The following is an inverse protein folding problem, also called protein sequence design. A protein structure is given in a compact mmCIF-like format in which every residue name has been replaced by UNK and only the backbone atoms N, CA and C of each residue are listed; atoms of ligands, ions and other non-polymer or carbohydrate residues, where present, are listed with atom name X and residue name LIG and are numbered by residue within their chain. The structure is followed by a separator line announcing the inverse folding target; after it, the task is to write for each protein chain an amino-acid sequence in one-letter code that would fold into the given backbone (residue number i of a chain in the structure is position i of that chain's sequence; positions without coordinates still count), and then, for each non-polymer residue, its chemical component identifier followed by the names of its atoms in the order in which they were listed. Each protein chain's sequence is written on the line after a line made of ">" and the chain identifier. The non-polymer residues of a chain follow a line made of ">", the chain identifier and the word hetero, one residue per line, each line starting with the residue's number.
data_IF_849550140782
#
_entry.id   IF_849550140782
#
_cell.length_a   1.000
_cell.length_b   1.000
_cell.length_c   1.000
_cell.angle_alpha   90.00
_cell.angle_beta   90.00
_cell.angle_gamma   90.00
#
_symmetry.space_group_name_H-M   'P 1'
#
loop_
_entity.id
_entity.type
_entity.pdbx_description
1 polymer ?
#
# COMPACT_ATOMS: atom_id res chain seq x y z
N UNK A 1 26.83 63.09 -9.97
CA UNK A 1 26.49 61.99 -9.39
C UNK A 1 24.81 61.79 -9.15
N UNK A 2 24.39 60.52 -9.07
CA UNK A 2 22.74 60.75 -8.79
C UNK A 2 22.22 59.64 -10.27
N UNK A 3 22.08 58.03 -10.30
CA UNK A 3 20.47 57.80 -10.66
C UNK A 3 20.90 56.24 -9.97
N UNK A 4 20.93 55.73 -9.33
CA UNK A 4 20.81 54.36 -8.64
C UNK A 4 19.68 54.07 -7.93
N UNK A 5 18.50 53.31 -8.45
CA UNK A 5 17.33 52.69 -8.25
C UNK A 5 16.10 52.87 -9.27
N UNK A 6 16.86 50.83 -9.56
CA UNK A 6 14.67 50.61 -9.95
C UNK A 6 15.10 48.89 -10.45
N UNK A 7 15.47 48.31 -9.77
CA UNK A 7 15.45 46.65 -9.96
C UNK A 7 14.62 45.94 -8.65
N UNK A 8 13.67 46.01 -8.15
CA UNK A 8 13.43 45.51 -7.44
C UNK A 8 11.74 44.74 -7.22
N UNK A 9 11.11 44.22 -8.05
CA UNK A 9 9.39 44.29 -8.24
C UNK A 9 8.78 43.29 -9.23
N UNK A 10 9.91 41.97 -9.31
CA UNK A 10 9.27 41.15 -10.18
C UNK A 10 9.69 39.87 -9.86
N UNK A 11 10.14 39.21 -8.58
CA UNK A 11 10.22 38.02 -8.50
C UNK A 11 9.50 37.39 -7.26
N UNK A 12 8.05 38.22 -6.68
CA UNK A 12 6.94 37.52 -6.05
C UNK A 12 5.82 37.19 -6.67
N UNK A 13 5.66 37.50 -7.99
CA UNK A 13 4.36 37.12 -8.36
C UNK A 13 4.85 36.16 -8.88
N UNK A 14 6.15 35.10 -9.76
CA UNK A 14 6.28 33.85 -9.81
C UNK A 14 5.75 32.94 -8.80
N UNK A 15 5.97 32.72 -7.68
CA UNK A 15 6.04 32.25 -6.77
C UNK A 15 4.29 32.08 -6.39
N UNK A 16 3.79 32.98 -6.45
CA UNK A 16 2.00 33.23 -5.92
C UNK A 16 1.22 32.02 -7.31
N UNK A 17 1.71 32.61 -8.76
CA UNK A 17 0.71 31.87 -9.24
C UNK A 17 0.78 30.51 -9.86
N UNK A 18 2.07 29.78 -9.92
CA UNK A 18 2.72 28.32 -9.23
C UNK A 18 1.98 27.67 -8.31
N UNK A 19 1.60 28.69 -7.33
CA UNK A 19 0.05 27.86 -6.28
C UNK A 19 -1.40 27.63 -6.60
N UNK A 20 -2.16 28.83 -7.46
CA UNK A 20 -3.00 28.43 -7.72
C UNK A 20 -2.95 27.10 -8.81
N UNK A 21 -2.38 26.39 -9.46
CA UNK A 21 -2.34 25.96 -10.77
C UNK A 21 -2.94 24.27 -9.90
N UNK A 22 -2.45 24.06 -8.66
CA UNK A 22 -2.92 22.99 -7.88
C UNK A 22 -4.11 22.79 -6.93
N UNK A 23 -5.12 24.14 -6.63
CA UNK A 23 -6.26 24.71 -5.64
C UNK A 23 -6.95 23.93 -6.05
N UNK A 24 -7.87 22.79 -5.18
CA UNK A 24 -9.63 22.85 -5.29
C UNK A 24 -9.60 21.84 -4.82
N UNK A 25 -10.84 21.07 -4.91
CA UNK A 25 -11.24 20.18 -4.74
C UNK A 25 -11.36 18.94 -5.87
N UNK A 26 -10.98 17.78 -6.02
CA UNK A 26 -10.69 16.77 -6.99
C UNK A 26 -11.31 15.49 -6.49
N UNK A 27 -12.32 14.79 -7.46
CA UNK A 27 -13.30 13.61 -7.00
C UNK A 27 -13.22 13.09 -8.07
N UNK A 28 -13.54 11.60 -7.54
CA UNK A 28 -14.28 10.52 -8.39
C UNK A 28 -15.13 9.43 -6.80
N UNK A 29 -15.76 8.36 -7.45
CA UNK A 29 -16.56 7.81 -6.70
C UNK A 29 -15.97 7.42 -5.47
N UNK A 30 -14.33 7.20 -5.59
CA UNK A 30 -13.60 6.32 -4.34
C UNK A 30 -12.77 7.26 -3.44
N UNK A 31 -12.26 8.49 -3.80
CA UNK A 31 -11.80 9.56 -3.45
C UNK A 31 -11.79 10.83 -3.78
N UNK A 32 -11.68 11.41 -2.97
CA UNK A 32 -12.28 13.45 -2.93
C UNK A 32 -10.98 14.15 -2.04
N UNK A 33 -10.30 14.44 -2.61
CA UNK A 33 -9.06 15.47 -2.54
C UNK A 33 -9.02 16.85 -2.39
N UNK A 34 -9.49 17.41 -1.57
CA UNK A 34 -9.27 18.91 -1.36
C UNK A 34 -7.98 19.36 -0.76
N UNK A 35 -6.76 20.31 -2.09
CA UNK A 35 -6.18 21.24 -2.02
C UNK A 35 -6.25 22.53 -1.74
N UNK A 36 -6.12 23.19 -0.28
CA UNK A 36 -6.06 24.79 0.08
C UNK A 36 -4.96 25.66 -0.35
N UNK A 37 -5.25 26.46 -0.53
CA UNK A 37 -4.05 27.30 -0.55
C UNK A 37 -3.34 28.05 0.51
N UNK A 38 -3.78 27.48 1.98
CA UNK A 38 -2.75 27.09 3.19
C UNK A 38 -1.91 26.05 3.47
N UNK A 39 -1.77 25.19 2.38
CA UNK A 39 -0.95 24.57 1.98
C UNK A 39 -1.39 23.11 2.90
N UNK A 40 -2.76 23.42 3.81
CA UNK A 40 -3.32 22.45 4.16
C UNK A 40 -4.01 21.21 2.88
N UNK A 41 -4.31 20.04 3.14
CA UNK A 41 -5.39 19.16 2.63
C UNK A 41 -6.95 18.56 3.07
N UNK A 42 -7.57 17.99 2.54
CA UNK A 42 -8.60 17.07 3.51
C UNK A 42 -8.86 16.02 2.07
N UNK A 43 -8.67 14.92 2.56
CA UNK A 43 -8.81 13.69 2.01
C UNK A 43 -9.86 13.16 2.19
N UNK A 44 -10.61 12.42 1.48
CA UNK A 44 -11.50 11.22 1.63
C UNK A 44 -11.66 10.27 0.79
N UNK A 45 -11.22 8.93 1.14
CA UNK A 45 -10.87 7.71 0.65
C UNK A 45 -11.17 6.53 1.06
N UNK A 46 -11.61 5.49 0.03
CA UNK A 46 -11.36 4.23 0.20
C UNK A 46 -10.10 3.63 0.97
N UNK A 47 -10.38 2.43 1.88
CA UNK A 47 -9.11 1.98 2.64
C UNK A 47 -7.81 1.61 1.66
N UNK A 48 -6.54 2.34 2.22
CA UNK A 48 -5.70 2.21 0.52
C UNK A 48 -4.81 0.57 0.96
N UNK A 49 -5.29 0.29 1.85
CA UNK A 49 -4.67 -1.15 2.01
C UNK A 49 -5.34 -2.17 1.71
N UNK A 50 -6.81 -2.21 2.35
CA UNK A 50 -7.91 -2.93 2.60
C UNK A 50 -9.29 -2.40 1.49
N UNK A 51 -8.62 -2.65 0.33
CA UNK A 51 -9.65 -2.05 -0.35
C UNK A 51 -11.06 -2.90 -0.56
N UNK A 52 -11.28 -3.85 -0.18
CA UNK A 52 -12.09 -4.70 -0.17
C UNK A 52 -13.23 -4.44 0.72
N UNK A 53 -12.71 -3.77 2.24
CA UNK A 53 -13.86 -3.72 3.15
C UNK A 53 -14.34 -2.43 2.74
N UNK A 54 -14.26 -1.87 1.54
CA UNK A 54 -15.36 -0.84 1.12
C UNK A 54 -15.55 0.46 2.55
N UNK A 55 -14.48 0.64 3.41
CA UNK A 55 -14.60 1.36 4.39
C UNK A 55 -13.76 2.61 3.53
N UNK A 56 -14.37 3.69 4.13
CA UNK A 56 -14.00 5.49 4.38
C UNK A 56 -12.70 5.69 5.26
N UNK A 57 -12.03 6.38 5.13
CA UNK A 57 -11.10 7.23 5.81
C UNK A 57 -11.09 8.69 5.04
N UNK A 58 -11.00 9.56 6.66
CA UNK A 58 -10.93 11.33 6.31
C UNK A 58 -9.38 11.45 6.69
N UNK A 59 -8.83 11.91 6.62
CA UNK A 59 -7.51 12.57 6.93
C UNK A 59 -7.16 14.08 6.41
N UNK A 60 -6.49 14.72 6.91
CA UNK A 60 -6.16 16.35 6.59
C UNK A 60 -3.90 15.98 7.34
N UNK A 61 -4.09 17.13 6.29
CA UNK A 61 -2.48 17.13 6.49
C UNK A 61 -1.75 18.14 5.31
N UNK A 62 -0.20 18.43 5.29
CA UNK A 62 -0.01 18.89 4.42
C UNK A 62 0.04 18.75 3.12
N UNK A 63 0.95 19.71 2.30
CA UNK A 63 1.25 19.48 1.18
C UNK A 63 2.15 20.15 0.22
N UNK A 64 3.12 20.01 -0.23
CA UNK A 64 4.04 20.47 -0.83
C UNK A 64 4.12 20.27 -2.67
N UNK A 65 3.96 21.03 -3.34
CA UNK A 65 3.84 21.57 -4.90
C UNK A 65 5.59 21.55 -5.62
N UNK A 66 5.48 21.12 -6.42
CA UNK A 66 6.92 20.34 -7.06
C UNK A 66 6.69 20.29 -9.07
N UNK A 67 6.44 21.52 -9.94
CA UNK A 67 6.47 21.15 -10.95
C UNK A 67 4.90 20.49 -11.56
N UNK A 68 4.48 19.41 -11.92
CA UNK A 68 3.32 18.68 -12.01
C UNK A 68 2.47 18.08 -11.19
N UNK A 69 3.85 17.75 -10.03
CA UNK A 69 3.83 17.06 -8.95
C UNK A 69 3.37 17.30 -7.39
N UNK A 70 2.44 17.24 -6.68
CA UNK A 70 2.30 17.79 -4.77
C UNK A 70 2.53 16.11 -4.31
N UNK A 71 3.08 16.43 -3.28
CA UNK A 71 3.46 15.47 -2.25
C UNK A 71 2.48 15.48 -1.28
N UNK A 72 1.85 14.83 -0.84
CA UNK A 72 0.88 15.21 0.85
C UNK A 72 1.63 14.47 1.47
N UNK A 73 1.84 14.90 3.00
CA UNK A 73 2.27 15.11 3.95
C UNK A 73 4.00 14.70 3.90
N UNK A 74 4.60 15.36 3.27
CA UNK A 74 6.27 15.03 2.75
C UNK A 74 7.22 14.98 4.04
N UNK A 75 6.61 14.80 5.02
CA UNK A 75 7.31 14.92 6.47
C UNK A 75 7.12 13.64 6.59
N UNK A 76 6.46 12.58 6.63
CA UNK A 76 5.65 11.50 7.05
C UNK A 76 6.43 10.59 6.09
N UNK A 77 7.39 9.63 6.94
CA UNK A 77 7.96 8.23 6.59
C UNK A 77 6.93 7.36 5.72
N UNK A 78 6.97 6.88 4.90
CA UNK A 78 6.04 5.83 4.13
C UNK A 78 6.50 4.43 5.71
N UNK A 79 5.00 3.92 6.04
CA UNK A 79 5.07 2.55 6.69
C UNK A 79 5.19 1.70 6.19
N UNK A 80 5.90 0.56 5.51
CA UNK A 80 5.90 -0.68 5.12
C UNK A 80 6.08 -1.39 5.92
N UNK A 81 5.21 -2.89 5.10
CA UNK A 81 4.71 -3.92 5.62
C UNK A 81 6.23 -4.73 6.05
N UNK A 82 6.47 -5.25 7.42
CA UNK A 82 7.32 -6.08 8.19
C UNK A 82 6.79 -7.17 7.84
N UNK A 83 8.22 -8.44 7.80
CA UNK A 83 7.67 -9.88 7.95
C UNK A 83 9.24 -10.07 8.51
N UNK A 84 8.57 -10.99 8.88
CA UNK A 84 9.69 -12.48 10.12
C UNK A 84 9.06 -13.58 10.16
N UNK A 85 10.05 -14.54 10.06
CA UNK A 85 9.44 -15.53 10.26
C UNK A 85 10.83 -16.62 11.26
N UNK A 86 10.11 -17.75 11.80
CA UNK A 86 10.81 -18.91 12.58
C UNK A 86 11.08 -20.24 11.71
N UNK A 87 11.62 -20.73 11.98
CA UNK A 87 12.04 -22.07 10.85
C UNK A 87 12.33 -23.09 12.16
N UNK A 88 11.95 -24.52 11.49
CA UNK A 88 12.25 -26.03 12.39
C UNK A 88 12.32 -26.76 11.45
N UNK A 89 13.30 -28.12 11.47
CA UNK A 89 12.96 -29.18 11.08
C UNK A 89 12.08 -30.19 12.15
N UNK A 90 11.28 -30.48 11.50
CA UNK A 90 10.33 -31.81 11.71
C UNK A 90 10.98 -33.14 11.24
N UNK A 91 11.14 -34.00 11.80
CA UNK A 91 11.32 -35.58 11.97
C UNK A 91 9.93 -35.87 10.99
N UNK A 92 10.02 -37.19 9.90
CA UNK A 92 8.88 -37.78 9.68
C UNK A 92 8.08 -37.15 8.74
N UNK A 93 8.07 -35.77 8.60
CA UNK A 93 7.20 -34.84 7.67
C UNK A 93 7.55 -35.23 6.12
N UNK A 94 6.78 -35.54 5.60
CA UNK A 94 6.49 -36.09 4.11
C UNK A 94 6.16 -34.60 2.97
N UNK A 95 6.41 -33.66 3.78
CA UNK A 95 5.74 -32.25 3.50
C UNK A 95 6.53 -30.60 4.00
N UNK A 96 6.32 -29.81 3.28
CA UNK A 96 6.93 -28.82 3.82
C UNK A 96 5.84 -27.62 4.23
N UNK A 97 5.25 -27.62 5.69
CA UNK A 97 4.51 -26.62 5.85
C UNK A 97 4.74 -25.04 6.05
N UNK A 98 3.72 -24.17 6.08
CA UNK A 98 3.92 -22.97 6.07
C UNK A 98 2.90 -22.12 6.97
N UNK A 99 3.16 -21.82 8.05
CA UNK A 99 2.00 -20.65 8.92
C UNK A 99 1.87 -19.49 8.61
N UNK A 100 0.96 -18.88 8.71
CA UNK A 100 1.02 -17.40 8.06
C UNK A 100 0.25 -17.20 9.59
N UNK A 101 0.81 -16.02 10.26
CA UNK A 101 0.34 -15.46 11.15
C UNK A 101 0.16 -13.44 10.50
N UNK A 102 -0.87 -13.25 11.06
CA UNK A 102 -1.18 -12.13 10.23
C UNK A 102 -1.70 -10.72 11.74
N UNK A 103 -0.72 -9.44 11.81
CA UNK A 103 -0.79 -8.78 12.65
C UNK A 103 -1.31 -7.49 11.95
N UNK A 104 -2.05 -6.99 12.50
CA UNK A 104 -2.44 -5.09 12.36
C UNK A 104 -1.47 -4.57 13.21
N UNK A 105 -0.52 -3.43 12.67
CA UNK A 105 -0.17 -2.29 14.15
C UNK A 105 -0.80 -1.29 13.49
N UNK A 106 -1.54 -0.63 14.54
CA UNK A 106 -2.35 0.75 14.55
C UNK A 106 -1.75 1.60 15.26
N UNK A 107 -1.33 3.01 14.48
CA UNK A 107 -0.36 3.87 14.47
C UNK A 107 -1.54 5.16 14.44
N UNK A 108 -1.23 5.87 15.80
CA UNK A 108 -2.00 7.29 15.82
C UNK A 108 -0.83 8.45 16.24
N UNK A 109 -0.46 8.95 15.53
CA UNK A 109 0.60 10.26 15.71
C UNK A 109 1.82 9.62 15.88
N UNK A 110 2.29 8.79 15.00
CA UNK A 110 3.64 8.10 14.99
C UNK A 110 3.85 6.66 15.90
N UNK A 111 2.99 7.02 17.05
CA UNK A 111 2.82 6.09 18.31
C UNK A 111 1.60 5.08 17.80
N UNK A 112 2.57 3.99 18.54
CA UNK A 112 1.95 2.29 18.19
C UNK A 112 0.36 2.46 19.79
N UNK A 113 -0.73 2.24 19.05
CA UNK A 113 -1.95 2.09 19.88
C UNK A 113 -2.53 0.92 19.87
N UNK A 114 -2.02 -0.56 19.21
CA UNK A 114 -2.44 -1.27 18.85
C UNK A 114 -2.07 -2.67 18.13
N UNK A 115 -1.72 -3.94 18.89
CA UNK A 115 -1.23 -4.94 18.16
C UNK A 115 -2.34 -5.67 17.47
N UNK A 116 -3.05 -5.98 16.80
CA UNK A 116 -4.44 -6.85 16.68
C UNK A 116 -4.28 -8.33 15.53
N UNK A 117 -4.03 -9.23 16.08
CA UNK A 117 -3.77 -10.60 15.37
C UNK A 117 -5.52 -10.23 14.72
N UNK A 118 -5.31 -10.54 12.89
CA UNK A 118 -6.55 -10.30 11.95
C UNK A 118 -6.18 -11.25 11.00
N UNK A 119 -7.27 -12.29 10.64
CA UNK A 119 -7.18 -13.18 9.43
C UNK A 119 -6.82 -12.01 8.14
N UNK A 120 -6.25 -12.71 7.09
CA UNK A 120 -5.74 -12.21 6.20
C UNK A 120 -6.64 -12.93 4.97
N UNK A 121 -7.01 -11.73 3.97
CA UNK A 121 -7.75 -12.06 3.04
C UNK A 121 -7.34 -12.97 2.00
N UNK A 122 -6.30 -12.64 1.53
CA UNK A 122 -4.98 -12.95 0.36
C UNK A 122 -3.60 -13.00 0.97
N UNK A 123 -2.92 -13.95 0.66
CA UNK A 123 -1.30 -13.84 0.99
C UNK A 123 -1.17 -14.83 -0.61
N UNK A 124 -0.39 -14.04 -1.08
CA UNK A 124 0.30 -15.00 -2.31
C UNK A 124 2.26 -15.57 -1.68
N UNK A 125 2.08 -16.50 -1.56
CA UNK A 125 3.42 -17.60 -1.34
C UNK A 125 4.24 -18.08 -2.47
N UNK A 126 5.43 -18.18 -2.53
CA UNK A 126 6.12 -18.94 -3.81
C UNK A 126 7.17 -19.43 -2.50
N UNK A 127 7.70 -20.91 -3.32
CA UNK A 127 8.74 -21.87 -2.37
C UNK A 127 10.09 -22.04 -3.93
N UNK A 128 10.81 -21.23 -3.67
CA UNK A 128 12.35 -21.20 -4.48
C UNK A 128 11.69 -20.71 -5.89
N UNK A 129 11.04 -20.85 -6.66
CA UNK A 129 10.61 -20.33 -7.76
C UNK A 129 9.13 -19.09 -7.69
N UNK A 130 9.86 -17.94 -8.49
CA UNK A 130 8.27 -16.97 -8.40
C UNK A 130 6.86 -17.45 -9.44
N UNK A 131 7.55 -18.27 -10.15
CA UNK A 131 6.03 -18.95 -11.36
C UNK A 131 5.64 -19.63 -10.73
N UNK A 132 6.07 -20.58 -9.60
CA UNK A 132 4.98 -21.32 -8.77
C UNK A 132 4.52 -21.22 -7.62
N UNK A 133 3.63 -19.64 -7.67
CA UNK A 133 2.80 -19.33 -6.89
C UNK A 133 1.11 -19.98 -6.42
N UNK A 134 1.30 -19.74 -4.90
CA UNK A 134 0.01 -19.70 -4.74
C UNK A 134 -0.33 -19.04 -4.49
N UNK A 135 -1.80 -18.95 -4.25
CA UNK A 135 -2.80 -17.32 -3.54
C UNK A 135 -3.86 -18.54 -2.38
N UNK A 136 -3.12 -17.89 -1.25
CA UNK A 136 -3.45 -18.55 -0.32
C UNK A 136 -4.72 -17.61 0.12
N UNK A 137 -6.49 -18.10 0.03
CA UNK A 137 -7.06 -17.27 1.04
C UNK A 137 -7.79 -18.57 1.99
N UNK A 138 -8.81 -17.67 3.01
CA UNK A 138 -10.01 -18.18 3.64
C UNK A 138 -10.99 -18.66 3.35
N UNK A 139 -11.62 -18.35 1.75
CA UNK A 139 -12.57 -18.40 1.23
C UNK A 139 -12.56 -18.25 0.11
N UNK A 140 -13.12 -19.07 -0.84
CA UNK A 140 -13.17 -18.75 -2.58
C UNK A 140 -13.58 -17.58 -2.70
N UNK A 141 -12.93 -16.97 -3.56
CA UNK A 141 -13.54 -15.38 -4.29
C UNK A 141 -14.48 -15.99 -4.73
N UNK A 142 -16.15 -15.48 -5.06
CA UNK A 142 -17.03 -16.32 -5.56
C UNK A 142 -16.87 -16.01 -6.75
N UNK A 143 -17.16 -17.23 -7.96
CA UNK A 143 -17.02 -17.17 -9.11
C UNK A 143 -18.40 -15.80 -9.49
N UNK A 144 -18.21 -14.58 -9.49
CA UNK A 144 -19.02 -13.34 -9.70
C UNK A 144 -18.65 -13.35 -11.59
N UNK A 145 -19.92 -13.76 -11.69
CA UNK A 145 -20.01 -13.53 -13.16
C UNK A 145 -19.86 -12.38 -13.77
N UNK A 146 -18.77 -11.61 -13.45
CA UNK A 146 -18.60 -10.46 -13.87
C UNK A 146 -17.65 -10.53 -15.10
N UNK A 147 -17.57 -10.43 -16.14
CA UNK A 147 -16.75 -10.75 -17.70
C UNK A 147 -15.98 -9.29 -17.14
N UNK A 148 -15.12 -9.09 -16.47
CA UNK A 148 -14.42 -8.39 -15.73
C UNK A 148 -13.22 -8.50 -14.72
N UNK A 149 -13.86 -9.46 -14.25
CA UNK A 149 -13.49 -9.88 -13.12
C UNK A 149 -12.02 -11.16 -13.26
N UNK A 150 -11.27 -10.33 -12.69
CA UNK A 150 -9.88 -11.35 -13.40
C UNK A 150 -9.96 -12.59 -12.41
N UNK A 151 -10.45 -13.45 -13.26
CA UNK A 151 -9.78 -14.81 -12.38
C UNK A 151 -8.27 -14.99 -11.57
N UNK A 152 -8.68 -15.38 -10.32
CA UNK A 152 -7.54 -15.32 -9.29
C UNK A 152 -6.65 -17.17 -9.66
N UNK A 153 -5.64 -17.25 -10.88
CA UNK A 153 -5.19 -18.09 -10.72
C UNK A 153 -4.40 -18.83 -9.35
N UNK A 154 -4.07 -20.48 -9.02
CA UNK A 154 -3.62 -20.81 -8.47
C UNK A 154 -4.07 -20.82 -6.97
N UNK A 155 -5.87 -20.51 -7.07
CA UNK A 155 -6.29 -20.04 -5.35
C UNK A 155 -5.85 -21.54 -4.69
N UNK A 156 -5.30 -21.45 -3.65
CA UNK A 156 -5.10 -22.44 -2.19
C UNK A 156 -6.17 -22.44 -1.17
N UNK A 157 -7.31 -22.62 -0.69
CA UNK A 157 -7.58 -22.51 0.08
C UNK A 157 -7.32 -23.38 1.67
N UNK A 158 -6.98 -22.07 2.62
CA UNK A 158 -6.52 -22.33 3.81
C UNK A 158 -7.54 -23.05 4.32
N UNK A 159 -7.02 -24.36 5.48
CA UNK A 159 -7.36 -24.28 6.60
C UNK A 159 -7.80 -23.09 7.65
N UNK A 160 -9.18 -23.24 8.40
CA UNK A 160 -9.58 -22.08 8.65
C UNK A 160 -8.96 -21.97 10.23
N UNK A 161 -8.68 -23.21 10.62
CA UNK A 161 -8.80 -23.58 12.13
C UNK A 161 -6.93 -23.21 12.08
N UNK A 162 -5.98 -23.64 11.40
CA UNK A 162 -4.78 -23.79 11.22
C UNK A 162 -3.74 -22.85 11.08
N UNK A 163 -4.72 -21.90 10.00
CA UNK A 163 -3.97 -20.85 8.96
C UNK A 163 -2.40 -21.55 8.34
N UNK A 164 -2.73 -23.20 7.73
CA UNK A 164 -1.19 -23.97 7.54
C UNK A 164 -1.59 -23.89 5.84
N UNK A 165 -0.46 -23.82 5.50
CA UNK A 165 -0.18 -24.27 3.49
C UNK A 165 0.38 -25.55 3.73
N UNK A 166 0.00 -26.67 2.89
CA UNK A 166 1.04 -27.71 2.49
C UNK A 166 1.69 -27.83 1.74
N UNK A 167 2.86 -27.36 1.57
CA UNK A 167 3.93 -28.10 -0.13
C UNK A 167 4.12 -29.26 -0.16
N UNK A 168 4.67 -29.92 -0.98
CA UNK A 168 5.60 -31.07 -1.44
C UNK A 168 6.99 -30.72 -0.97
N UNK A 169 7.49 -32.19 -0.32
CA UNK A 169 8.52 -32.16 0.61
C UNK A 169 9.85 -31.65 -0.76
N UNK A 170 10.67 -30.92 -0.10
CA UNK A 170 11.62 -30.17 -0.78
C UNK A 170 12.73 -29.52 0.00
N UNK A 171 13.81 -29.19 -1.02
CA UNK A 171 15.02 -27.92 -0.25
C UNK A 171 14.08 -27.09 -0.39
N UNK A 172 13.92 -26.23 0.38
CA UNK A 172 13.81 -24.93 0.51
C UNK A 172 14.95 -23.90 0.84
N UNK A 173 15.04 -23.09 -0.42
CA UNK A 173 16.31 -22.17 -0.67
C UNK A 173 15.40 -20.99 -0.18
N UNK A 174 14.31 -20.59 -0.64
CA UNK A 174 13.61 -19.65 -0.22
C UNK A 174 12.14 -19.32 -0.16
N UNK A 175 11.67 -18.62 0.57
CA UNK A 175 9.56 -18.17 0.48
C UNK A 175 10.03 -16.97 0.14
N UNK A 176 9.22 -16.53 -1.22
CA UNK A 176 8.87 -15.30 -1.08
C UNK A 176 7.51 -14.95 -0.77
N UNK A 177 6.94 -14.09 -0.14
CA UNK A 177 5.60 -13.31 0.33
C UNK A 177 5.20 -12.26 -0.35
N UNK A 178 4.13 -12.01 -0.33
CA UNK A 178 3.06 -10.70 -0.48
C UNK A 178 1.82 -11.09 0.10
N UNK A 179 1.38 -9.69 0.54
CA UNK A 179 0.14 -9.25 0.82
C UNK A 179 -0.53 -8.28 0.19
N UNK A 180 -1.52 -7.56 0.67
CA UNK A 180 -2.11 -6.28 0.96
C UNK A 180 -1.14 -5.25 1.32
N UNK A 181 -0.88 -4.41 0.95
CA UNK A 181 -0.12 -3.19 1.60
C UNK A 181 1.27 -3.24 0.83
N UNK A 182 1.71 -4.54 0.50
CA UNK A 182 3.56 -4.60 -0.06
C UNK A 182 3.42 -4.06 -1.43
N UNK A 183 4.78 -3.56 -2.12
CA UNK A 183 5.17 -3.45 -3.06
C UNK A 183 5.37 -3.71 -4.08
N UNK A 184 6.33 -5.15 -3.52
CA UNK A 184 6.69 -6.69 -4.59
C UNK A 184 6.87 -7.50 -2.95
N UNK A 185 7.45 -8.82 -3.48
CA UNK A 185 7.48 -9.87 -2.78
C UNK A 185 8.42 -9.83 -1.82
N UNK A 186 8.36 -9.95 -0.45
CA UNK A 186 9.69 -10.27 0.79
C UNK A 186 10.10 -11.56 0.06
N UNK A 187 11.61 -11.49 -0.05
CA UNK A 187 11.66 -13.13 0.03
C UNK A 187 12.92 -13.03 1.00
N UNK A 188 12.13 -14.68 2.01
CA UNK A 188 13.06 -15.12 3.29
C UNK A 188 13.51 -16.01 3.05
N UNK A 189 14.60 -16.53 3.16
CA UNK A 189 15.95 -17.21 3.20
C UNK A 189 16.13 -17.73 4.30
N UNK A 190 15.81 -19.43 4.66
CA UNK A 190 16.11 -20.29 5.49
C UNK A 190 17.45 -20.26 5.88
N UNK A 191 17.67 -20.15 7.45
CA UNK A 191 19.38 -20.22 8.03
C UNK A 191 19.30 -21.74 7.54
N UNK A 192 18.36 -22.75 8.41
CA UNK A 192 18.82 -23.93 8.04
C UNK A 192 18.35 -24.74 6.78
N UNK A 193 19.20 -25.41 5.73
CA UNK A 193 18.34 -26.02 4.66
C UNK A 193 17.69 -27.16 4.61
N UNK A 194 17.67 -27.84 5.71
CA UNK A 194 16.66 -28.99 6.19
C UNK A 194 15.64 -28.41 6.76
N UNK A 195 15.16 -27.49 7.02
CA UNK A 195 14.00 -26.92 7.90
C UNK A 195 12.70 -26.77 6.90
N UNK A 196 11.98 -28.01 7.31
CA UNK A 196 10.64 -28.29 6.76
C UNK A 196 9.55 -27.69 7.31
N UNK A 197 9.12 -26.75 8.21
CA UNK A 197 8.36 -25.96 8.72
C UNK A 197 8.75 -24.41 9.17
N UNK A 198 7.61 -23.45 8.09
CA UNK A 198 7.95 -22.10 8.80
C UNK A 198 6.53 -21.76 9.23
N UNK A 199 6.88 -20.87 10.34
CA UNK A 199 6.10 -19.72 11.24
C UNK A 199 6.40 -18.42 10.50
N UNK A 200 5.34 -17.91 9.49
CA UNK A 200 6.00 -16.59 8.95
C UNK A 200 4.36 -15.17 9.67
N UNK A 201 5.30 -14.42 10.40
CA UNK A 201 4.24 -13.17 10.52
C UNK A 201 4.98 -12.27 9.83
N UNK A 202 3.19 -11.71 9.09
CA UNK A 202 3.12 -10.42 8.62
C UNK A 202 2.54 -9.59 9.61
N UNK A 203 3.33 -8.25 9.61
CA UNK A 203 2.93 -7.13 10.61
C UNK A 203 2.39 -6.11 9.53
N UNK A 204 1.38 -5.66 9.16
CA UNK A 204 0.81 -4.84 8.11
C UNK A 204 0.54 -3.12 9.39
N UNK A 205 1.83 -2.43 9.38
CA UNK A 205 1.12 -1.40 10.12
C UNK A 205 0.44 -0.23 9.34
N UNK A 206 -0.74 0.25 9.84
CA UNK A 206 -1.68 1.48 9.04
C UNK A 206 -1.45 2.07 10.52
N UNK A 207 -2.22 3.87 9.86
CA UNK A 207 -2.68 4.35 10.86
C UNK A 207 -4.06 4.46 10.63
N UNK A 208 -4.57 5.14 11.67
CA UNK A 208 -5.82 5.00 11.99
C UNK A 208 -7.25 5.97 11.22
N UNK A 209 -6.03 6.71 11.16
CA UNK A 209 -7.12 7.94 9.88
C UNK A 209 -6.59 7.17 8.15
N UNK A 210 -5.71 6.44 8.23
CA UNK A 210 -5.45 6.16 6.82
C UNK A 210 -4.93 7.08 6.37
N UNK A 211 -4.17 8.40 6.77
CA UNK A 211 -3.43 9.53 6.35
C UNK A 211 -2.46 9.31 5.41
N UNK A 212 -2.14 9.57 4.10
CA UNK A 212 -1.31 9.39 2.85
C UNK A 212 0.24 10.06 3.82
N UNK A 213 0.95 8.80 3.44
CA UNK A 213 2.71 9.08 4.15
C UNK A 213 3.45 9.32 2.56
N UNK A 214 3.79 10.74 2.43
CA UNK A 214 4.66 11.18 1.16
C UNK A 214 3.79 10.78 0.20
N UNK A 215 2.55 10.72 -0.13
CA UNK A 215 1.73 10.22 -1.34
C UNK A 215 2.01 11.53 -2.44
N UNK A 216 2.51 10.83 -3.49
CA UNK A 216 2.12 11.52 -4.76
C UNK A 216 1.14 12.03 -5.48
N UNK A 217 1.02 13.21 -6.24
CA UNK A 217 -0.48 13.07 -6.65
C UNK A 217 0.01 14.43 -7.40
N UNK A 218 -0.18 13.58 -9.34
CA UNK A 218 -0.26 14.53 -10.26
C UNK A 218 -1.07 15.45 -10.62
N UNK A 219 -1.25 16.72 -10.56
CA UNK A 219 -1.77 17.64 -11.33
C UNK A 219 -1.80 18.10 -11.90
N UNK A 220 -2.87 18.01 -13.38
CA UNK A 220 -2.60 18.33 -14.81
C UNK A 220 -3.93 19.17 -14.78
N UNK A 221 -3.81 20.70 -14.57
CA UNK A 221 -5.06 21.61 -15.25
C UNK A 221 -6.45 20.74 -14.14
N UNK A 222 -7.27 20.49 -14.40
CA UNK A 222 -8.51 19.70 -14.04
C UNK A 222 -8.68 18.49 -13.77
N UNK A 223 -7.34 17.59 -13.35
CA UNK A 223 -7.13 16.55 -13.18
C UNK A 223 -6.65 16.00 -12.28
N UNK A 224 -6.44 15.22 -11.22
CA UNK A 224 -5.76 14.94 -10.64
C UNK A 224 -5.20 13.33 -10.23
N UNK A 225 -4.14 12.89 -10.76
CA UNK A 225 -3.88 11.45 -10.57
C UNK A 225 -3.14 10.96 -9.33
N UNK A 226 -3.94 10.24 -8.41
CA UNK A 226 -3.87 9.75 -7.44
C UNK A 226 -3.33 8.97 -6.97
N UNK A 227 -3.83 7.67 -7.72
CA UNK A 227 -3.56 6.05 -7.61
C UNK A 227 -2.03 6.19 -8.37
N UNK A 228 -1.26 5.17 -7.83
CA UNK A 228 0.46 4.89 -8.34
C UNK A 228 0.18 3.73 -8.00
N UNK A 229 1.08 2.74 -8.63
CA UNK A 229 1.32 1.16 -8.17
C UNK A 229 2.80 1.39 -9.02
N UNK A 230 3.64 0.94 -8.59
CA UNK A 230 5.30 0.57 -8.60
C UNK A 230 5.67 2.23 -9.71
N UNK A 231 5.45 3.14 -9.32
CA UNK A 231 6.10 4.38 -9.59
C UNK A 231 5.51 5.39 -10.43
N UNK A 232 4.43 4.68 -11.41
CA UNK A 232 3.02 4.52 -12.46
C UNK A 232 1.99 5.16 -11.79
N UNK A 233 1.32 6.04 -12.58
CA UNK A 233 0.39 7.28 -12.33
C UNK A 233 -0.95 6.02 -12.89
N UNK A 234 -1.66 5.53 -12.20
CA UNK A 234 -3.03 5.23 -13.21
C UNK A 234 -3.77 6.82 -14.27
N UNK A 235 -3.60 6.39 -14.95
CA UNK A 235 -4.27 7.36 -15.95
C UNK A 235 -5.34 7.74 -16.78
N UNK A 236 -6.53 6.55 -16.01
CA UNK A 236 -7.43 6.08 -16.48
C UNK A 236 -8.35 6.50 -15.61
N UNK A 237 -8.09 6.50 -14.10
CA UNK A 237 -8.82 6.90 -13.63
C UNK A 237 -8.72 7.90 -12.45
N UNK A 238 -8.57 9.34 -13.39
CA UNK A 238 -8.35 10.89 -12.74
C UNK A 238 -9.07 11.28 -11.59
N UNK A 239 -8.50 12.03 -10.81
CA UNK A 239 -10.14 12.63 -9.69
C UNK A 239 -9.99 13.80 -10.86
N UNK A 240 -11.75 14.43 -11.08
CA UNK A 240 -11.93 15.62 -11.75
C UNK A 240 -11.88 16.67 -10.73
N UNK A 241 -11.58 17.65 -10.85
CA UNK A 241 -11.85 18.85 -10.40
C UNK A 241 -13.11 19.65 -10.46
N UNK A 242 -13.63 19.89 -9.41
CA UNK A 242 -15.31 20.67 -8.80
C UNK A 242 -15.23 21.60 -10.01
N UNK A 243 -16.38 21.84 -10.32
CA UNK A 243 -16.50 23.33 -11.35
C UNK A 243 -16.60 24.30 -10.55
#
# INVERSE_FOLDING_TARGET
>A
MKKAFLAFLFLGGIAIAQENKYLGTYSSVATELTLNADKTFFIRQADPVFIYTHQRFESTGTWEGSGKDVVLNPHLLKRKPATSFTEKYLPNLDSTIVRISYIIETYDNEELISKTPMPFERVTIYINKKRNFFNLVHKRPQDTNCLFEEKIANVHLMDSLTGTFTAKAGKVEKIGIKSYGFEDYTELVPKDSKSNYFEITIVQPLDTDRRPRKKKVRVNGREAYYYERAGKFNLFAPLRRAK
#
